data_IF_181727095172
#
_entry.id   IF_181727095172
#
_cell.length_a   1.000
_cell.length_b   1.000
_cell.length_c   1.000
_cell.angle_alpha   90.00
_cell.angle_beta   90.00
_cell.angle_gamma   90.00
#
_symmetry.space_group_name_H-M   'P 1'
#
loop_
_entity.id
_entity.type
_entity.pdbx_description
1 polymer ?
#
# COMPACT_ATOMS: atom_id res chain seq x y z
N UNK A 1 11.06 11.23 -12.63
CA UNK A 1 12.03 10.66 -11.32
C UNK A 1 11.19 10.12 -9.83
N UNK A 2 11.10 8.47 -10.02
CA UNK A 2 10.26 8.01 -9.19
C UNK A 2 11.30 8.22 -8.11
N UNK A 3 11.13 7.90 -6.63
CA UNK A 3 11.92 7.64 -5.93
C UNK A 3 11.12 7.40 -4.95
N UNK A 4 10.67 6.12 -4.58
CA UNK A 4 10.76 4.95 -3.44
C UNK A 4 10.60 3.60 -3.79
N UNK A 5 11.85 2.97 -4.03
CA UNK A 5 12.20 1.37 -3.81
C UNK A 5 12.31 0.98 -2.52
N UNK A 6 11.78 1.60 -1.36
CA UNK A 6 12.33 1.13 -0.07
C UNK A 6 13.69 2.44 0.12
N UNK A 7 13.90 3.32 -0.23
CA UNK A 7 15.32 3.90 -0.47
C UNK A 7 16.36 3.14 0.19
N UNK A 8 17.55 2.38 -0.95
CA UNK A 8 18.28 1.98 -0.51
C UNK A 8 18.84 1.22 0.83
N UNK A 9 18.34 -0.34 1.06
CA UNK A 9 19.15 -1.32 1.64
C UNK A 9 19.61 -0.50 2.85
N UNK A 10 18.77 -1.19 4.09
CA UNK A 10 19.45 -1.27 5.46
C UNK A 10 21.22 -1.03 5.56
N UNK A 11 21.10 0.42 5.12
CA UNK A 11 22.79 1.07 5.62
C UNK A 11 22.26 2.08 6.76
N UNK A 12 22.57 1.41 7.57
CA UNK A 12 23.58 1.90 8.63
C UNK A 12 24.17 3.46 8.59
N UNK A 13 23.72 3.94 9.97
CA UNK A 13 24.54 5.04 10.90
C UNK A 13 24.20 6.45 9.97
N UNK A 14 22.78 7.14 10.35
CA UNK A 14 22.65 8.95 10.60
C UNK A 14 21.41 8.73 11.72
N UNK A 15 21.81 9.49 12.68
CA UNK A 15 20.55 10.02 13.66
C UNK A 15 20.50 11.07 13.09
N UNK A 16 19.60 11.05 11.85
CA UNK A 16 18.22 12.12 11.37
C UNK A 16 17.72 11.82 9.90
N UNK A 17 17.13 10.15 10.63
CA UNK A 17 15.94 10.51 9.63
C UNK A 17 14.67 10.11 10.07
N UNK A 18 14.09 11.47 9.56
CA UNK A 18 12.79 11.27 10.20
C UNK A 18 11.84 10.09 9.63
N UNK A 19 11.57 8.86 10.11
CA UNK A 19 11.23 7.87 9.59
C UNK A 19 10.05 8.07 8.42
N UNK A 20 10.07 8.30 7.30
CA UNK A 20 8.89 7.63 6.32
C UNK A 20 8.60 6.49 6.64
N UNK A 21 8.48 5.20 7.48
CA UNK A 21 8.57 4.11 7.57
C UNK A 21 7.06 3.94 7.92
N UNK A 22 6.06 2.64 7.27
CA UNK A 22 5.37 2.51 8.02
C UNK A 22 5.39 1.93 9.55
N UNK A 23 4.15 1.83 10.08
CA UNK A 23 4.14 1.13 11.11
C UNK A 23 3.74 -0.47 11.46
N UNK A 24 4.54 -1.48 11.73
CA UNK A 24 3.98 -2.62 11.56
C UNK A 24 3.61 -3.19 13.10
N UNK A 25 2.43 -3.72 12.88
CA UNK A 25 2.38 -4.07 14.39
C UNK A 25 1.78 -5.58 14.13
N UNK A 26 1.56 -6.44 15.41
CA UNK A 26 1.29 -8.00 15.38
C UNK A 26 0.15 -8.13 16.61
N UNK A 27 -1.21 -8.19 15.91
CA UNK A 27 -2.34 -8.28 16.98
C UNK A 27 -2.73 -9.78 16.67
N UNK A 28 -2.52 -10.66 18.00
CA UNK A 28 -2.38 -11.56 18.28
C UNK A 28 -1.04 -12.78 16.95
N UNK A 29 -2.52 -13.30 15.34
CA UNK A 29 -1.67 -14.12 14.88
C UNK A 29 -1.76 -13.02 13.44
N UNK A 30 -2.43 -12.63 13.35
CA UNK A 30 -2.66 -10.79 12.54
C UNK A 30 -1.50 -10.06 12.78
N UNK A 31 -0.74 -9.90 11.03
CA UNK A 31 -0.03 -8.63 11.02
C UNK A 31 -0.13 -7.56 10.13
N UNK A 32 -0.19 -6.22 10.68
CA UNK A 32 -0.73 -4.97 10.42
C UNK A 32 0.41 -4.21 9.88
N UNK A 33 0.24 -3.33 9.05
CA UNK A 33 1.26 -2.32 8.16
C UNK A 33 0.21 -0.99 8.12
N UNK A 34 0.32 -0.23 9.03
CA UNK A 34 -0.20 1.34 8.99
C UNK A 34 0.76 1.66 8.39
N UNK A 35 0.12 2.38 7.15
CA UNK A 35 1.19 3.56 6.02
C UNK A 35 0.19 4.99 6.02
N UNK A 36 -0.60 5.60 7.14
CA UNK A 36 -1.49 6.08 6.83
C UNK A 36 -1.12 7.71 6.92
N UNK A 37 -1.16 8.58 6.11
CA UNK A 37 -1.01 10.47 5.92
C UNK A 37 0.32 10.61 5.94
N UNK A 38 0.96 9.50 5.24
CA UNK A 38 2.70 9.16 4.74
C UNK A 38 2.53 10.19 3.45
N UNK A 39 2.03 10.69 2.72
CA UNK A 39 1.82 11.31 1.49
C UNK A 39 2.42 10.73 0.20
N UNK A 40 2.25 9.05 0.11
CA UNK A 40 2.73 7.68 -0.65
C UNK A 40 1.28 8.11 -1.64
N UNK A 41 2.74 8.48 -3.00
CA UNK A 41 2.08 8.11 -4.50
C UNK A 41 2.10 6.74 -4.60
N UNK A 42 2.45 5.82 -4.28
CA UNK A 42 2.62 4.67 -4.95
C UNK A 42 2.57 3.67 -3.29
N UNK A 43 2.27 2.28 -3.82
CA UNK A 43 2.12 1.08 -3.27
C UNK A 43 3.54 1.01 -2.73
N UNK A 44 3.90 0.60 -1.42
CA UNK A 44 5.18 0.78 -1.13
C UNK A 44 5.37 -1.09 -1.09
N UNK A 45 6.70 -1.20 -1.88
CA UNK A 45 7.21 -3.03 -2.08
C UNK A 45 8.41 -3.53 -1.04
N UNK A 46 8.32 -2.78 -0.08
CA UNK A 46 9.20 -3.58 1.19
C UNK A 46 8.57 -3.70 2.57
N UNK A 47 7.17 -3.62 2.28
CA UNK A 47 6.82 -4.30 3.87
C UNK A 47 6.93 -5.60 3.79
N UNK A 48 6.89 -6.28 5.22
CA UNK A 48 6.84 -7.68 5.24
C UNK A 48 6.35 -8.15 4.83
N UNK A 49 6.45 -9.41 4.06
CA UNK A 49 5.72 -10.45 2.72
C UNK A 49 4.26 -10.94 3.49
N UNK A 50 4.75 -10.94 4.72
CA UNK A 50 3.58 -11.86 5.95
C UNK A 50 2.37 -11.46 6.19
N UNK A 51 2.42 -10.02 6.08
CA UNK A 51 1.39 -8.61 6.36
C UNK A 51 -0.39 -9.21 5.93
N UNK A 52 -1.03 -9.37 7.03
CA UNK A 52 -2.64 -9.70 6.91
C UNK A 52 -3.24 -8.83 6.12
N UNK A 53 -3.17 -7.31 7.14
CA UNK A 53 -4.03 -6.20 6.67
C UNK A 53 -2.88 -5.03 6.46
N UNK A 54 -2.78 -4.27 5.11
CA UNK A 54 -2.52 -3.02 4.49
C UNK A 54 -3.50 -1.92 4.61
N UNK A 55 -3.16 -0.94 5.54
CA UNK A 55 -3.69 0.43 5.36
C UNK A 55 -2.79 1.64 4.94
N UNK A 56 -3.18 2.24 3.80
CA UNK A 56 -2.49 2.72 2.92
C UNK A 56 -3.62 3.67 3.10
N UNK A 57 -4.68 4.44 3.83
CA UNK A 57 -5.61 5.41 3.80
C UNK A 57 -4.84 7.08 3.81
N UNK A 58 -5.70 7.89 3.04
CA UNK A 58 -5.23 9.04 3.56
C UNK A 58 -3.59 9.41 2.66
N UNK A 59 -3.33 8.92 1.06
CA UNK A 59 -1.87 9.46 0.96
C UNK A 59 -2.83 9.84 -0.97
N UNK A 60 -1.73 9.71 -1.27
CA UNK A 60 -2.05 10.51 -2.95
C UNK A 60 -1.67 9.16 -4.11
N UNK A 61 -1.80 8.31 -3.84
CA UNK A 61 -1.95 7.25 -4.77
C UNK A 61 -3.10 7.20 -6.08
N UNK A 62 -2.50 7.72 -6.89
CA UNK A 62 -3.34 7.43 -8.00
C UNK A 62 -3.79 6.61 -9.11
N UNK A 63 -2.92 6.03 -9.45
CA UNK A 63 -2.34 4.99 -10.20
C UNK A 63 -2.32 3.66 -9.59
N UNK A 64 -2.90 2.13 -10.27
CA UNK A 64 -2.99 0.96 -9.63
C UNK A 64 -2.19 0.03 -10.97
N UNK A 65 -0.57 0.22 -10.94
CA UNK A 65 -0.25 -0.72 -11.99
C UNK A 65 -0.17 -2.21 -11.31
N UNK A 66 0.09 -2.54 -12.73
CA UNK A 66 -0.06 -4.35 -12.33
C UNK A 66 0.98 -4.59 -11.41
N UNK A 67 0.47 -5.67 -10.71
CA UNK A 67 0.97 -6.34 -9.50
C UNK A 67 1.55 -5.56 -8.44
N UNK A 68 1.10 -4.29 -8.52
CA UNK A 68 1.00 -3.24 -7.09
C UNK A 68 1.16 -4.11 -5.83
N UNK A 69 0.14 -4.91 -5.91
CA UNK A 69 0.53 -5.78 -4.46
C UNK A 69 0.94 -6.99 -4.41
N UNK A 70 1.62 -7.59 -5.42
CA UNK A 70 2.24 -8.89 -5.83
C UNK A 70 3.08 -9.43 -4.59
N UNK A 71 3.65 -8.43 -3.62
CA UNK A 71 4.39 -9.17 -2.84
C UNK A 71 3.43 -9.62 -1.68
N UNK A 72 2.56 -9.04 -1.39
CA UNK A 72 1.26 -9.28 -0.46
C UNK A 72 -0.18 -10.56 -0.10
N UNK A 73 0.18 -11.01 -1.37
CA UNK A 73 -0.12 -12.39 -1.06
C UNK A 73 -0.90 -12.93 -0.46
N UNK A 74 -0.69 -12.40 0.83
CA UNK A 74 -1.23 -12.94 2.72
C UNK A 74 -2.18 -12.08 2.51
N UNK A 75 -2.26 -11.03 1.99
CA UNK A 75 -3.78 -9.87 2.51
C UNK A 75 -5.04 -10.41 2.35
N UNK A 76 -5.43 -10.54 3.94
CA UNK A 76 -6.94 -9.99 4.00
C UNK A 76 -7.43 -9.21 3.59
N UNK A 77 -7.12 -7.80 4.20
CA UNK A 77 -7.57 -6.57 4.35
C UNK A 77 -6.61 -5.44 3.61
N UNK A 78 -7.36 -4.61 3.02
CA UNK A 78 -6.43 -3.57 1.94
C UNK A 78 -7.70 -2.44 1.68
N UNK A 79 -6.84 -1.45 2.44
CA UNK A 79 -7.58 -0.31 3.00
C UNK A 79 -6.95 1.07 1.60
N UNK A 80 -7.36 1.28 0.95
CA UNK A 80 -7.04 2.59 0.36
C UNK A 80 -7.72 3.73 0.14
N UNK A 81 -8.46 4.17 1.19
CA UNK A 81 -9.36 4.83 1.33
C UNK A 81 -8.75 6.29 1.49
N UNK A 82 -9.72 7.64 0.76
CA UNK A 82 -8.98 8.95 0.96
C UNK A 82 -7.56 8.79 0.04
N UNK A 83 -7.71 8.71 -0.85
CA UNK A 83 -6.99 8.54 -1.98
C UNK A 83 -6.91 8.89 -3.02
N UNK A 84 -6.24 9.19 -4.20
CA UNK A 84 -7.20 9.79 -5.50
C UNK A 84 -6.98 8.78 -6.80
N UNK A 85 -6.48 7.85 -6.28
CA UNK A 85 -7.13 6.56 -7.06
C UNK A 85 -7.90 6.98 -8.31
N UNK A 86 -7.54 6.81 -9.61
CA UNK A 86 -8.24 7.31 -10.95
C UNK A 86 -7.93 6.41 -11.74
N UNK A 87 -6.99 5.55 -12.03
CA UNK A 87 -6.57 4.73 -13.00
C UNK A 87 -6.09 3.58 -12.33
N UNK A 88 -6.69 2.20 -13.27
CA UNK A 88 -6.43 0.97 -11.90
C UNK A 88 -6.25 -0.17 -13.11
N UNK A 89 -4.89 -0.70 -13.35
CA UNK A 89 -4.84 -1.61 -14.41
C UNK A 89 -5.48 -2.86 -13.93
N UNK A 90 -5.81 -4.06 -15.52
CA UNK A 90 -6.61 -5.36 -14.98
C UNK A 90 -5.97 -5.72 -13.93
N UNK A 91 -4.61 -6.36 -14.01
CA UNK A 91 -4.01 -7.02 -12.97
C UNK A 91 -3.61 -6.87 -11.79
N UNK A 92 -3.99 -5.35 -11.35
CA UNK A 92 -3.23 -4.44 -9.99
C UNK A 92 -3.07 -5.10 -9.02
N UNK A 93 -4.40 -6.10 -8.46
CA UNK A 93 -4.82 -7.06 -7.66
C UNK A 93 -4.17 -8.56 -7.44
N UNK A 94 -3.02 -8.77 -9.03
CA UNK A 94 -3.20 -9.80 -9.09
C UNK A 94 -2.59 -10.41 -8.12
N UNK A 95 -2.68 -12.22 -7.77
CA UNK A 95 -2.26 -12.69 -6.64
C UNK A 95 -2.99 -12.98 -5.03
N UNK A 96 -3.71 -11.63 -5.14
CA UNK A 96 -4.56 -11.13 -3.51
C UNK A 96 -5.53 -12.32 -2.90
N UNK A 97 -5.20 -13.51 -3.40
CA UNK A 97 -6.07 -14.78 -3.53
C UNK A 97 -6.84 -14.85 -1.77
N UNK A 98 -6.18 -14.17 -1.44
CA UNK A 98 -7.11 -14.03 0.52
C UNK A 98 -7.49 -13.02 0.52
N UNK A 99 -7.67 -11.80 0.05
CA UNK A 99 -8.30 -10.27 0.14
C UNK A 99 -9.65 -10.85 0.32
N UNK A 100 -10.46 -10.29 1.19
CA UNK A 100 -11.48 -10.41 1.75
C UNK A 100 -12.51 -9.38 1.54
N UNK A 101 -11.77 -7.95 2.75
CA UNK A 101 -12.13 -6.60 2.68
C UNK A 101 -10.82 -5.25 1.12
N UNK A 102 -11.59 -5.38 0.21
CA UNK A 102 -10.73 -4.25 0.05
C UNK A 102 -11.93 -2.69 -0.11
N UNK A 103 -11.12 -1.92 0.52
CA UNK A 103 -11.68 -0.36 0.88
C UNK A 103 -11.02 0.49 -0.03
N UNK A 104 -12.13 1.32 -1.25
CA UNK A 104 -11.69 2.37 -1.95
C UNK A 104 -12.14 3.31 -2.09
N UNK A 105 -12.98 3.48 -0.64
CA UNK A 105 -14.09 4.97 -0.80
C UNK A 105 -12.99 6.09 -0.75
N UNK A 106 -13.88 7.39 -1.19
CA UNK A 106 -13.18 8.26 -0.97
C UNK A 106 -12.14 8.60 -2.31
N UNK A 107 -12.13 7.43 -3.16
CA UNK A 107 -11.27 8.29 -4.23
C UNK A 107 -11.48 8.69 -5.16
N UNK A 108 -10.81 9.56 -6.51
CA UNK A 108 -11.41 9.66 -7.76
C UNK A 108 -12.26 8.62 -9.22
N UNK A 109 -12.74 7.94 -8.32
CA UNK A 109 -13.13 6.25 -9.77
C UNK A 109 -14.55 7.68 -10.29
N UNK A 110 -14.20 7.74 -11.27
CA UNK A 110 -14.96 8.73 -12.12
C UNK A 110 -15.63 7.41 -12.78
N UNK A 111 -16.84 7.57 -12.34
CA UNK A 111 -17.45 6.55 -13.40
C UNK A 111 -17.53 6.45 -14.70
N UNK A 112 -16.82 5.83 -15.15
CA UNK A 112 -17.08 5.44 -16.59
C UNK A 112 -18.35 4.86 -16.79
N UNK A 113 -19.39 5.51 -17.35
CA UNK A 113 -20.64 5.59 -17.91
C UNK A 113 -20.25 5.46 -19.59
N UNK A 114 -19.76 4.11 -19.51
CA UNK A 114 -19.86 3.79 -20.81
C UNK A 114 -20.49 2.65 -21.44
#
# INVERSE_FOLDING_TARGET
MAFDKCLITCFTLIPFVISLQCDTTTKGKVKIAECKNLGLTEVPQCLPTDINILDLSGNNIENLYNNAFGPYRLLEELILKKNKIHHIEENSFFGLNRLNVLNMSENNLNLLHS
#
